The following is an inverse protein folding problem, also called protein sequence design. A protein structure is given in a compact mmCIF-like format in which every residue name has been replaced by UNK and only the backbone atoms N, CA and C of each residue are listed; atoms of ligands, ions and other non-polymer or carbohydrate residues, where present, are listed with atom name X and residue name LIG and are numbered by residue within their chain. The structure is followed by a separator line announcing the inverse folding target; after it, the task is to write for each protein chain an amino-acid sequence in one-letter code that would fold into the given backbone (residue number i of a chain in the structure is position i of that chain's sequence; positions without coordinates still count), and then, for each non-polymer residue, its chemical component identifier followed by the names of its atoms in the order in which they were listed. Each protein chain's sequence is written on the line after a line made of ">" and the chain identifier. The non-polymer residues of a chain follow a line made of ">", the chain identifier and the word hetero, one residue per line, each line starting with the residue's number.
data_IF_847580441168
#
_entry.id   IF_847580441168
#
_cell.length_a   1.000
_cell.length_b   1.000
_cell.length_c   1.000
_cell.angle_alpha   90.00
_cell.angle_beta   90.00
_cell.angle_gamma   90.00
#
_symmetry.space_group_name_H-M   'P 1'
#
loop_
_entity.id
_entity.type
_entity.pdbx_description
1 polymer ?
#
# COMPACT_ATOMS: atom_id res chain seq x y z
N UNK A 1 -1.54 1.24 15.68
CA UNK A 1 -1.32 0.19 14.54
C UNK A 1 -1.59 0.95 13.33
N UNK A 2 -0.73 0.81 12.45
CA UNK A 2 -0.90 1.25 10.45
C UNK A 2 -1.11 0.26 10.03
N UNK A 3 -2.18 -0.01 9.24
CA UNK A 3 -3.26 -1.09 7.96
C UNK A 3 -2.24 -0.15 6.80
N UNK A 4 -0.74 -0.93 6.29
CA UNK A 4 -0.77 -0.62 4.91
C UNK A 4 -1.18 -1.51 3.66
N UNK A 5 -1.46 -0.51 2.62
CA UNK A 5 -2.38 -1.72 1.45
C UNK A 5 -1.41 -1.25 0.08
N UNK A 6 -1.01 -2.53 -0.52
CA UNK A 6 -0.35 -2.15 -1.56
C UNK A 6 -1.08 -2.89 -3.12
N UNK A 7 -1.60 -2.12 -3.64
CA UNK A 7 -3.12 -2.87 -4.51
C UNK A 7 -2.27 -2.90 -6.07
N UNK A 8 -2.00 -4.54 -6.14
CA UNK A 8 -1.59 -4.79 -7.33
C UNK A 8 -2.58 -4.77 -8.33
N UNK A 9 -2.04 -5.13 -9.58
CA UNK A 9 -2.99 -5.59 -10.66
C UNK A 9 -3.05 -7.29 -10.48
N UNK A 10 -3.19 -8.39 -9.72
CA UNK A 10 -3.52 -9.16 -9.47
C UNK A 10 -3.37 -9.51 -7.92
N UNK A 11 -2.49 -9.06 -7.07
CA UNK A 11 -2.45 -9.29 -5.66
C UNK A 11 -2.76 -7.51 -5.04
N UNK A 12 -3.46 -8.00 -4.12
CA UNK A 12 -3.20 -6.48 -2.85
C UNK A 12 -2.77 -7.58 -1.90
N UNK A 13 -1.15 -6.78 -1.55
CA UNK A 13 -0.88 -7.27 -0.56
C UNK A 13 -1.59 -6.36 0.76
N UNK A 14 -1.29 -6.19 2.09
CA UNK A 14 -2.51 -5.71 3.17
C UNK A 14 -0.82 -6.28 4.71
N UNK A 15 -0.35 -5.28 5.01
CA UNK A 15 0.53 -5.34 5.92
C UNK A 15 -0.01 -4.57 7.24
N UNK A 16 0.10 -5.00 8.33
CA UNK A 16 -0.26 -4.47 9.85
C UNK A 16 1.07 -4.28 10.87
N UNK A 17 1.26 -3.25 10.66
CA UNK A 17 2.48 -2.31 11.15
C UNK A 17 2.09 -1.90 12.70
N UNK A 18 3.14 -2.71 14.08
CA UNK A 18 3.14 -1.33 15.18
C UNK A 18 4.71 -1.01 15.20
N UNK A 19 4.61 0.08 14.72
CA UNK A 19 5.73 1.17 14.63
C UNK A 19 6.47 1.06 13.42
N UNK A 20 7.86 0.28 13.58
CA UNK A 20 8.85 -0.32 12.31
C UNK A 20 8.69 -1.81 12.15
N UNK A 21 8.39 -2.71 13.01
CA UNK A 21 7.52 -3.56 12.99
C UNK A 21 6.53 -4.34 12.17
N UNK A 22 6.81 -5.15 11.52
CA UNK A 22 5.77 -6.10 10.24
C UNK A 22 4.78 -6.98 11.86
N UNK A 23 3.70 -6.95 11.60
CA UNK A 23 3.41 -7.63 12.59
C UNK A 23 2.60 -8.94 12.35
N UNK A 24 1.63 -8.58 11.10
CA UNK A 24 1.08 -9.55 9.76
C UNK A 24 0.78 -8.61 8.79
N UNK A 25 1.17 -9.71 7.87
CA UNK A 25 0.82 -9.98 6.63
C UNK A 25 0.08 -10.94 5.63
N UNK A 26 -1.04 -10.05 4.66
CA UNK A 26 -2.18 -10.92 4.18
C UNK A 26 -2.14 -10.60 2.53
N UNK A 27 -2.35 -11.78 1.88
CA UNK A 27 -2.25 -11.52 0.34
C UNK A 27 -4.00 -11.55 0.06
N UNK A 28 -4.56 -10.97 -0.91
CA UNK A 28 -5.90 -10.88 -1.56
C UNK A 28 -5.41 -10.86 -3.50
N UNK A 29 -6.45 -11.74 -3.82
CA UNK A 29 -6.37 -11.44 -5.24
C UNK A 29 -7.01 -9.70 -5.23
N UNK A 30 -6.52 -9.23 -6.85
CA UNK A 30 -7.43 -7.37 -6.77
C UNK A 30 -8.13 -8.34 -7.72
N UNK A 31 -9.25 -7.96 -6.92
CA UNK A 31 -11.02 -7.93 -8.15
C UNK A 31 -11.51 -6.82 -7.58
N UNK A 32 -12.03 -6.31 -8.73
CA UNK A 32 -12.73 -5.03 -8.70
C UNK A 32 -14.30 -5.32 -8.36
N UNK A 33 -14.45 -6.66 -7.79
CA UNK A 33 -16.19 -7.39 -7.45
C UNK A 33 -16.70 -7.26 -5.86
N UNK A 34 -15.57 -6.58 -5.29
CA UNK A 34 -15.64 -6.74 -3.94
C UNK A 34 -16.22 -5.48 -3.63
N UNK A 35 -17.19 -5.68 -2.61
CA UNK A 35 -17.87 -4.63 -2.08
C UNK A 35 -16.93 -4.12 -0.94
N UNK A 36 -16.84 -3.12 -0.61
CA UNK A 36 -17.02 -2.25 0.93
C UNK A 36 -17.18 -3.35 2.03
N UNK A 37 -18.18 -3.52 2.19
CA UNK A 37 -18.76 -4.45 3.24
C UNK A 37 -17.65 -5.95 3.53
N UNK A 38 -17.59 -6.37 1.62
CA UNK A 38 -16.66 -7.68 2.08
C UNK A 38 -15.52 -7.64 2.36
N UNK A 39 -14.40 -6.07 2.07
CA UNK A 39 -13.25 -5.37 2.23
C UNK A 39 -13.45 -4.88 3.99
N UNK A 40 -14.51 -4.56 4.51
CA UNK A 40 -15.08 -4.44 5.83
C UNK A 40 -14.67 -6.27 6.86
N UNK A 41 -15.55 -7.15 5.97
CA UNK A 41 -15.48 -8.29 7.11
C UNK A 41 -14.08 -9.09 6.85
N UNK A 42 -13.35 -8.80 5.67
CA UNK A 42 -11.77 -9.55 5.34
C UNK A 42 -11.32 -8.65 6.48
N UNK A 43 -11.08 -7.21 6.70
CA UNK A 43 -10.14 -6.80 7.41
C UNK A 43 -10.36 -7.06 9.04
N UNK A 44 -11.40 -7.27 9.55
CA UNK A 44 -12.08 -7.53 10.44
C UNK A 44 -11.69 -8.78 10.63
N UNK A 45 -11.49 -9.80 10.07
CA UNK A 45 -11.45 -11.43 9.96
C UNK A 45 -9.73 -11.18 10.64
N UNK A 46 -9.25 -10.95 9.43
CA UNK A 46 -7.93 -10.79 9.32
C UNK A 46 -6.89 -10.22 10.41
N UNK A 47 -7.55 -9.13 11.15
CA UNK A 47 -7.06 -8.50 12.30
C UNK A 47 -7.86 -9.07 13.47
N UNK A 48 -8.71 -9.85 13.76
CA UNK A 48 -9.03 -11.00 14.66
C UNK A 48 -8.12 -11.66 15.19
N UNK A 49 -8.00 -12.61 13.61
CA UNK A 49 -6.96 -13.59 13.80
C UNK A 49 -5.69 -13.30 14.00
N UNK A 50 -5.37 -12.73 13.52
CA UNK A 50 -3.54 -11.66 14.12
C UNK A 50 -3.84 -10.76 15.75
N UNK A 51 -4.92 -11.52 16.71
CA UNK A 51 -5.07 -11.24 17.60
C UNK A 51 -4.75 -9.15 17.87
N UNK A 52 -5.46 -8.67 17.12
CA UNK A 52 -6.14 -7.12 17.45
C UNK A 52 -7.44 -7.24 17.06
N UNK A 53 -7.75 -5.96 17.72
CA UNK A 53 -8.99 -5.37 17.63
C UNK A 53 -9.04 -4.07 16.61
N UNK A 54 -10.35 -3.54 15.32
CA UNK A 54 -10.40 -2.75 14.42
C UNK A 54 -9.93 -1.33 15.38
N UNK A 55 -10.38 -1.29 16.40
CA UNK A 55 -10.12 -0.24 17.26
C UNK A 55 -8.45 0.01 17.52
N UNK A 56 -7.67 -0.53 17.31
CA UNK A 56 -6.06 -0.43 17.19
C UNK A 56 -5.76 0.11 16.39
N UNK A 57 -6.02 0.04 15.07
CA UNK A 57 -5.68 0.72 13.77
C UNK A 57 -5.84 2.56 13.73
N UNK A 58 -4.99 2.96 14.15
CA UNK A 58 -5.01 4.61 14.00
C UNK A 58 -4.59 5.22 12.68
N UNK A 59 -4.06 4.47 11.58
CA UNK A 59 -4.00 5.30 10.57
C UNK A 59 -3.62 3.88 9.43
N UNK A 60 -4.24 4.13 8.11
CA UNK A 60 -4.16 3.48 7.12
C UNK A 60 -3.63 4.17 5.88
N UNK A 61 -2.74 3.67 5.34
CA UNK A 61 -2.58 3.87 3.96
C UNK A 61 -2.22 2.67 2.93
N UNK A 62 -2.53 3.67 1.27
CA UNK A 62 -2.75 2.83 0.45
C UNK A 62 -2.29 3.13 -0.68
N UNK A 63 -1.27 2.49 -1.44
CA UNK A 63 -0.69 2.63 -2.81
C UNK A 63 -1.41 1.92 -3.67
N UNK A 64 -1.94 2.39 -5.34
CA UNK A 64 -2.52 1.37 -5.66
C UNK A 64 -2.29 1.98 -7.01
N UNK A 65 -2.07 0.95 -7.94
CA UNK A 65 -2.19 0.71 -9.86
C UNK A 65 -3.85 0.87 -10.23
N UNK A 66 -4.49 0.58 -9.32
CA UNK A 66 -6.29 0.14 -9.93
C UNK A 66 -7.35 1.14 -9.26
N UNK A 67 -7.47 1.77 -9.75
CA UNK A 67 -8.44 3.26 -9.15
C UNK A 67 -9.85 2.24 -8.51
N UNK A 68 -10.31 1.60 -9.58
CA UNK A 68 -11.85 1.20 -9.07
C UNK A 68 -11.60 0.31 -7.97
N UNK A 69 -10.53 -0.68 -7.63
CA UNK A 69 -10.17 -1.41 -6.18
C UNK A 69 -10.43 -0.28 -5.07
N UNK A 70 -9.27 0.55 -5.70
CA UNK A 70 -8.83 1.40 -3.91
C UNK A 70 -10.13 2.11 -3.52
N UNK A 71 -11.04 3.01 -4.22
CA UNK A 71 -12.31 3.33 -3.84
C UNK A 71 -13.00 2.12 -2.77
N UNK A 72 -13.61 1.06 -3.47
CA UNK A 72 -14.14 -0.23 -2.82
C UNK A 72 -13.41 -0.79 -1.29
N UNK A 73 -12.03 -0.35 -1.46
CA UNK A 73 -11.08 -1.06 -0.18
C UNK A 73 -10.53 0.43 0.22
N UNK A 74 -11.04 1.29 0.13
CA UNK A 74 -10.95 2.34 1.21
C UNK A 74 -12.12 2.67 2.13
N UNK A 75 -13.35 2.41 1.46
CA UNK A 75 -14.70 2.14 2.22
C UNK A 75 -14.82 1.55 3.13
N UNK A 76 -14.07 0.07 2.54
CA UNK A 76 -14.44 -0.92 3.55
C UNK A 76 -13.09 -1.02 4.92
N UNK A 77 -11.95 -0.29 4.55
CA UNK A 77 -11.08 0.20 5.55
C UNK A 77 -11.50 1.08 6.39
N UNK A 78 -12.48 1.61 6.03
CA UNK A 78 -12.79 3.03 6.68
C UNK A 78 -14.30 2.42 7.61
N UNK A 79 -15.24 1.86 6.93
CA UNK A 79 -16.35 0.38 8.12
C UNK A 79 -15.58 0.44 8.99
N UNK A 80 -14.54 -1.03 8.43
CA UNK A 80 -13.97 -1.72 9.46
C UNK A 80 -13.58 -1.22 10.46
N UNK A 81 -12.64 -0.17 10.65
CA UNK A 81 -11.59 0.54 11.46
C UNK A 81 -12.08 2.16 11.67
N UNK A 82 -12.81 3.03 11.27
CA UNK A 82 -13.42 4.16 11.33
C UNK A 82 -11.95 4.92 10.60
N UNK A 83 -11.19 4.65 10.11
CA UNK A 83 -10.33 5.42 9.74
C UNK A 83 -10.10 5.35 8.34
N UNK A 84 -9.74 6.87 7.99
CA UNK A 84 -9.53 7.16 6.46
C UNK A 84 -8.59 6.73 5.97
N UNK A 85 -8.02 6.08 5.15
CA UNK A 85 -7.08 5.37 4.31
C UNK A 85 -6.27 6.72 3.49
N UNK A 86 -5.06 7.05 3.97
CA UNK A 86 -4.20 8.14 3.18
C UNK A 86 -4.02 7.44 1.51
N UNK A 87 -3.92 7.80 0.94
CA UNK A 87 -3.66 7.54 -0.75
C UNK A 87 -2.06 8.21 -1.48
N UNK A 88 -1.35 6.67 -1.47
CA UNK A 88 -0.03 7.37 -2.66
C UNK A 88 -0.10 7.30 -3.57
N UNK A 89 -0.06 8.39 -4.66
CA UNK A 89 0.43 8.44 -5.93
C UNK A 89 1.40 9.46 -6.35
N UNK A 90 1.63 9.60 -7.45
CA UNK A 90 2.90 10.52 -8.20
C UNK A 90 2.22 11.96 -7.59
N UNK A 91 0.92 12.14 -7.16
CA UNK A 91 0.66 13.66 -7.10
C UNK A 91 0.73 14.13 -5.29
N UNK A 92 0.95 12.80 -4.55
CA UNK A 92 1.08 13.28 -2.84
C UNK A 92 2.32 14.17 -3.25
N UNK A 93 2.74 14.57 -1.53
CA UNK A 93 3.08 14.89 -1.08
C UNK A 93 4.77 14.44 -0.82
N UNK A 94 5.62 14.04 -1.89
CA UNK A 94 6.80 13.06 -1.65
C UNK A 94 7.88 14.26 -1.32
N UNK A 95 8.62 13.23 -0.52
CA UNK A 95 9.91 13.29 0.18
C UNK A 95 10.93 12.68 -0.66
N UNK A 96 10.77 13.09 -2.16
CA UNK A 96 11.65 12.39 -3.09
C UNK A 96 11.22 13.24 -4.30
N UNK A 97 12.29 13.69 -5.44
CA UNK A 97 11.81 13.69 -6.97
C UNK A 97 11.44 12.73 -7.41
N UNK A 98 10.57 13.13 -8.38
CA UNK A 98 10.15 11.73 -9.35
C UNK A 98 11.02 12.13 -10.65
N UNK A 99 12.30 12.93 -10.90
CA UNK A 99 13.34 12.85 -12.16
C UNK A 99 13.18 11.35 -13.15
N UNK A 100 11.89 11.92 -13.92
CA UNK A 100 11.83 11.34 -15.32
C UNK A 100 11.01 12.06 -15.82
N UNK A 101 10.84 11.85 -17.45
CA UNK A 101 10.09 12.63 -18.33
C UNK A 101 8.58 12.90 -17.81
N UNK A 102 7.89 11.88 -17.60
CA UNK A 102 6.41 11.92 -16.77
C UNK A 102 5.99 11.62 -15.66
N UNK A 103 6.94 12.22 -14.47
CA UNK A 103 6.55 11.88 -13.32
C UNK A 103 5.33 11.67 -12.88
N UNK A 104 4.09 12.04 -13.65
CA UNK A 104 2.36 11.54 -12.95
C UNK A 104 1.90 9.99 -13.53
N UNK A 105 2.71 9.04 -14.76
CA UNK A 105 2.68 8.39 -14.46
C UNK A 105 3.18 7.33 -14.18
N UNK A 106 4.11 8.04 -12.88
CA UNK A 106 4.79 6.44 -12.33
C UNK A 106 4.23 5.77 -11.12
N UNK A 107 3.50 4.71 -11.19
CA UNK A 107 2.99 3.94 -10.19
C UNK A 107 3.53 4.07 -9.09
N UNK A 108 2.01 3.62 -8.39
CA UNK A 108 2.32 3.92 -6.81
C UNK A 108 3.53 3.24 -6.46
N UNK A 109 3.29 1.59 -6.72
CA UNK A 109 4.38 0.73 -6.23
C UNK A 109 5.63 0.96 -6.21
N UNK A 110 6.19 1.30 -7.58
CA UNK A 110 7.46 2.07 -7.96
C UNK A 110 7.93 3.40 -7.51
N UNK A 111 7.25 4.07 -6.61
CA UNK A 111 7.49 5.40 -5.37
C UNK A 111 7.38 4.85 -4.45
N UNK A 112 6.55 3.77 -4.11
CA UNK A 112 6.92 3.40 -2.50
C UNK A 112 7.85 2.58 -2.16
N UNK A 113 8.62 1.90 -3.43
CA UNK A 113 9.60 1.00 -3.77
C UNK A 113 11.22 2.13 -3.18
N UNK A 114 10.76 3.07 -4.20
CA UNK A 114 12.08 3.96 -4.45
C UNK A 114 12.65 4.76 -3.03
N UNK A 115 10.67 4.92 -2.09
CA UNK A 115 11.29 5.42 -1.40
C UNK A 115 11.73 4.40 0.29
N UNK A 116 11.13 3.02 -0.20
CA UNK A 116 12.03 2.28 0.59
C UNK A 116 12.84 2.36 0.88
N UNK A 117 13.70 1.58 -0.17
CA UNK A 117 15.28 1.34 -0.81
C UNK A 117 15.60 3.35 -0.03
N UNK A 118 15.15 4.20 -0.65
CA UNK A 118 16.22 5.36 0.01
C UNK A 118 16.37 5.26 1.16
N UNK A 119 15.06 5.00 2.49
CA UNK A 119 15.18 4.94 3.38
C UNK A 119 16.43 4.04 4.34
N UNK A 120 16.10 3.08 3.73
CA UNK A 120 17.04 1.55 3.65
C UNK A 120 18.23 1.70 3.97
N UNK A 121 18.70 2.28 2.53
CA UNK A 121 20.13 1.62 2.04
C UNK A 121 21.28 3.22 2.08
N UNK A 122 20.11 4.54 1.94
CA UNK A 122 20.39 5.83 2.02
C UNK A 122 22.32 5.97 1.22
N UNK A 123 22.35 5.00 -0.33
CA UNK A 123 22.73 5.52 -0.87
C UNK A 123 22.61 5.50 -2.65
N UNK A 124 23.15 5.50 -3.48
CA UNK A 124 22.63 5.00 -5.00
C UNK A 124 22.27 3.32 -5.03
N UNK A 125 20.78 3.63 -5.45
CA UNK A 125 20.58 1.79 -5.37
C UNK A 125 19.96 1.97 -6.44
N UNK A 126 19.91 0.50 -7.05
CA UNK A 126 19.17 0.05 -8.04
C UNK A 126 17.45 -0.75 -7.27
N UNK A 127 16.64 -0.42 -7.73
CA UNK A 127 15.27 -1.59 -7.27
C UNK A 127 15.11 -2.49 -8.30
N UNK A 128 14.79 -3.91 -8.14
CA UNK A 128 14.63 -4.54 -9.49
C UNK A 128 12.98 -5.14 -8.87
N UNK A 129 11.92 -4.90 -9.18
CA UNK A 129 10.95 -5.54 -8.70
C UNK A 129 10.27 -6.58 -9.65
N UNK A 130 10.02 -7.85 -9.27
CA UNK A 130 9.61 -8.84 -10.20
C UNK A 130 8.16 -9.45 -9.75
N UNK A 131 7.46 -8.25 -10.24
CA UNK A 131 5.97 -8.26 -10.35
C UNK A 131 5.46 -8.84 -11.89
N UNK A 132 4.32 -8.31 -12.07
CA UNK A 132 3.79 -8.48 -13.57
C UNK A 132 4.48 -8.05 -14.55
N UNK A 133 5.11 -7.15 -14.44
CA UNK A 133 6.33 -6.48 -15.51
C UNK A 133 7.33 -6.32 -14.50
N UNK A 134 8.54 -6.95 -15.01
CA UNK A 134 10.26 -6.52 -13.78
C UNK A 134 10.39 -5.54 -14.70
N UNK A 135 10.49 -4.31 -13.28
CA UNK A 135 10.53 -3.10 -12.89
C UNK A 135 12.33 -2.94 -12.68
N UNK A 136 13.06 -1.88 -13.25
CA UNK A 136 13.96 -1.10 -12.49
C UNK A 136 14.13 0.45 -12.42
N UNK A 137 14.34 0.49 -10.94
CA UNK A 137 13.74 2.28 -10.21
C UNK A 137 15.30 2.46 -9.88
N UNK A 138 15.87 3.35 -10.43
CA UNK A 138 17.33 4.06 -10.69
C UNK A 138 16.98 4.91 -9.61
N UNK A 139 17.83 4.97 -8.15
CA UNK A 139 17.86 6.28 -7.06
C UNK A 139 18.93 6.43 -6.72
N UNK A 140 18.99 8.16 -6.29
CA UNK A 140 20.13 8.65 -6.18
C UNK A 140 19.93 9.67 -5.03
N UNK A 141 20.89 9.72 -3.95
CA UNK A 141 20.89 10.35 -3.06
C UNK A 141 21.49 11.29 -2.56
#
# INVERSE_FOLDING_TARGET
>A
MLLACDIGNTETTVGLFAEDRLEAHWRLHSTTQRTPDEWAAIFTAHLTQAGHSTQEIRAAIVASVSPQITESLCEGVALATTRQPAKIDARAQLPMVLDVDEPLTVGADRIVNTLAAAELFKQDTIVVDFGTATTFDCITV
#
